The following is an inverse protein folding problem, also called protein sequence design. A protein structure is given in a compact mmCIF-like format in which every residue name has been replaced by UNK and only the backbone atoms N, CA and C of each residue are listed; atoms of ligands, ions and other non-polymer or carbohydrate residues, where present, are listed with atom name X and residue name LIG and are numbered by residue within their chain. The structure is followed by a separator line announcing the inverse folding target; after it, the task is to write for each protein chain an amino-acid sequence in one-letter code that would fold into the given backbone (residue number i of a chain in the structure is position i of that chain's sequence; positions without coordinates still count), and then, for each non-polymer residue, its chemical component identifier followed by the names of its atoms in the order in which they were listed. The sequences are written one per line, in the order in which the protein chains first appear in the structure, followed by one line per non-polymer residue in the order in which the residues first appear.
data_IF_180762534768
#
_entry.id   IF_180762534768
#
_cell.length_a   1.000
_cell.length_b   1.000
_cell.length_c   1.000
_cell.angle_alpha   90.00
_cell.angle_beta   90.00
_cell.angle_gamma   90.00
#
_symmetry.space_group_name_H-M   'P 1'
#
loop_
_entity.id
_entity.type
_entity.pdbx_description
1 polymer ?
#
# COMPACT_ATOMS: atom_id res chain seq x y z
N UNK A 1 -30.40 -33.89 4.16
CA UNK A 1 -29.25 -33.85 4.47
C UNK A 1 -28.50 -32.45 3.89
N UNK A 2 -27.65 -31.96 4.46
CA UNK A 2 -26.96 -30.52 4.30
C UNK A 2 -26.15 -30.16 3.73
N UNK A 3 -26.11 -29.71 2.78
CA UNK A 3 -24.66 -28.69 2.10
C UNK A 3 -24.93 -27.50 1.89
N UNK A 4 -24.86 -26.08 2.25
CA UNK A 4 -24.90 -24.67 1.99
C UNK A 4 -23.50 -24.68 1.66
N UNK A 5 -23.07 -24.54 0.55
CA UNK A 5 -21.46 -24.37 0.44
C UNK A 5 -21.79 -22.47 0.16
N UNK A 6 -21.28 -22.33 1.20
CA UNK A 6 -21.43 -20.80 1.32
C UNK A 6 -20.27 -20.13 0.83
N UNK A 7 -20.72 -19.68 -0.53
CA UNK A 7 -19.96 -19.00 -1.30
C UNK A 7 -19.13 -17.89 -0.57
N UNK A 8 -18.40 -17.86 -0.16
CA UNK A 8 -17.83 -16.62 0.24
C UNK A 8 -17.33 -15.75 -0.81
N UNK A 9 -18.12 -14.76 -0.91
CA UNK A 9 -17.62 -13.82 -1.90
C UNK A 9 -16.82 -12.95 -1.45
N UNK A 10 -15.52 -13.11 -1.36
CA UNK A 10 -14.48 -12.28 -0.94
C UNK A 10 -14.59 -11.26 -1.43
N UNK A 11 -15.25 -10.22 -0.63
CA UNK A 11 -15.14 -8.83 -1.37
C UNK A 11 -13.61 -8.39 -1.73
N UNK A 12 -13.24 -9.06 -2.44
CA UNK A 12 -11.99 -8.66 -3.37
C UNK A 12 -11.64 -6.67 -3.45
N UNK A 13 -11.61 -6.01 -2.28
CA UNK A 13 -10.50 -4.88 -2.43
C UNK A 13 -10.12 -4.60 -3.91
N UNK A 14 -10.37 -3.88 -4.63
CA UNK A 14 -9.07 -3.91 -6.03
C UNK A 14 -7.57 -3.59 -5.57
N UNK A 15 -6.88 -4.26 -5.91
CA UNK A 15 -6.23 -4.31 -6.23
C UNK A 15 -5.21 -3.97 -7.05
N UNK A 16 -4.11 -2.83 -7.15
CA UNK A 16 -3.71 -2.21 -8.53
C UNK A 16 -1.65 -2.29 -8.34
N UNK A 17 -1.13 -2.90 -9.18
CA UNK A 17 0.06 -2.34 -8.93
C UNK A 17 0.61 -0.84 -9.20
N UNK A 18 1.32 -0.52 -8.41
CA UNK A 18 1.83 1.19 -8.43
C UNK A 18 2.86 1.01 -8.12
N UNK A 19 4.07 0.88 -8.50
CA UNK A 19 5.46 0.83 -7.56
C UNK A 19 6.21 1.92 -7.39
N UNK A 20 5.44 3.13 -8.60
CA UNK A 20 5.76 4.63 -8.08
C UNK A 20 5.14 4.78 -6.49
N UNK A 21 4.46 4.31 -5.85
CA UNK A 21 4.11 4.20 -4.41
C UNK A 21 5.30 4.25 -3.51
N UNK A 22 6.51 3.79 -4.29
CA UNK A 22 7.56 3.21 -3.50
C UNK A 22 7.94 4.09 -2.46
N UNK A 23 8.06 5.28 -2.97
CA UNK A 23 8.66 6.96 -2.67
C UNK A 23 7.60 7.17 -1.70
N UNK A 24 6.37 7.36 -1.40
CA UNK A 24 5.73 7.34 -0.37
C UNK A 24 5.80 6.76 0.62
N UNK A 25 6.09 5.12 0.33
CA UNK A 25 6.13 4.13 1.49
C UNK A 25 7.37 4.32 2.33
N UNK A 26 8.89 5.04 1.48
CA UNK A 26 9.59 5.34 2.24
C UNK A 26 9.73 6.72 3.11
N UNK A 27 8.64 7.36 2.47
CA UNK A 27 8.52 9.08 3.86
C UNK A 27 7.66 8.61 4.82
N UNK A 28 6.62 7.89 4.21
CA UNK A 28 5.43 7.06 5.93
C UNK A 28 6.57 6.48 6.66
N UNK A 29 7.16 5.37 6.22
CA UNK A 29 8.19 4.98 7.44
C UNK A 29 9.39 5.36 7.72
N UNK A 30 9.99 6.42 7.09
CA UNK A 30 11.10 6.81 7.37
C UNK A 30 11.26 7.63 9.22
N UNK A 31 12.37 7.68 9.41
CA UNK A 31 12.47 8.32 11.11
C UNK A 31 12.04 9.86 11.00
N UNK A 32 11.63 10.34 12.20
CA UNK A 32 11.28 11.96 12.51
C UNK A 32 12.47 12.51 11.91
N UNK A 33 13.57 12.13 12.38
CA UNK A 33 15.01 13.15 12.39
C UNK A 33 15.64 12.65 11.03
N UNK A 34 15.14 11.72 9.83
CA UNK A 34 15.65 12.02 8.51
C UNK A 34 15.16 13.48 7.80
N UNK A 35 16.66 14.29 7.89
CA UNK A 35 15.90 15.51 6.97
C UNK A 35 15.64 14.92 5.55
N UNK A 36 16.73 13.91 4.68
CA UNK A 36 15.95 13.75 3.25
C UNK A 36 14.47 13.75 3.18
N UNK A 37 14.04 12.79 4.13
CA UNK A 37 12.33 11.89 4.30
C UNK A 37 11.79 13.43 4.65
N UNK A 38 12.35 14.36 5.34
CA UNK A 38 11.73 15.18 5.47
C UNK A 38 10.98 16.46 3.98
N UNK A 39 12.25 16.67 3.68
CA UNK A 39 11.87 17.61 2.22
C UNK A 39 11.51 16.67 1.18
N UNK A 40 11.81 15.11 1.22
CA UNK A 40 10.61 14.12 -0.10
C UNK A 40 9.19 14.28 0.56
N UNK A 41 8.86 14.45 1.99
CA UNK A 41 7.79 14.07 1.72
C UNK A 41 7.04 15.97 1.55
N UNK A 42 7.27 16.99 1.55
CA UNK A 42 7.36 18.07 1.17
C UNK A 42 6.93 18.18 -0.18
N UNK A 43 7.95 17.63 -1.01
CA UNK A 43 8.07 17.04 -2.44
C UNK A 43 6.57 16.61 -2.84
N UNK A 44 6.21 15.07 -2.46
CA UNK A 44 5.62 14.18 -2.11
C UNK A 44 4.23 15.04 -2.37
N UNK A 45 3.91 16.16 -1.06
CA UNK A 45 2.76 16.55 -0.76
C UNK A 45 2.83 17.92 -1.89
N UNK A 46 3.22 18.42 -2.28
CA UNK A 46 3.03 19.49 -3.43
C UNK A 46 2.33 18.75 -4.81
N UNK A 47 2.92 17.61 -4.90
CA UNK A 47 2.89 16.83 -6.21
C UNK A 47 1.20 15.90 -5.75
N UNK A 48 0.70 15.61 -4.84
CA UNK A 48 -0.57 15.53 -4.18
C UNK A 48 -0.39 14.19 -4.38
N UNK A 49 1.07 13.66 -4.46
CA UNK A 49 1.27 11.77 -4.37
C UNK A 49 1.27 11.43 -2.92
N UNK A 50 0.82 12.16 -1.74
CA UNK A 50 0.55 11.18 -0.59
C UNK A 50 -0.59 10.64 -0.27
N UNK A 51 -2.06 11.43 -1.53
CA UNK A 51 -2.93 10.88 -1.46
C UNK A 51 -3.72 9.82 -2.28
N UNK A 52 -4.46 9.09 -1.94
CA UNK A 52 -4.88 8.14 -2.69
C UNK A 52 -5.52 8.85 -4.07
N UNK A 53 -5.11 8.08 -5.31
CA UNK A 53 -5.77 8.85 -6.39
C UNK A 53 -6.97 7.72 -6.61
N UNK A 54 -7.60 6.86 -5.85
CA UNK A 54 -8.88 6.68 -6.03
C UNK A 54 -9.76 7.66 -5.36
N UNK A 55 -9.53 7.97 -4.10
CA UNK A 55 -10.29 8.56 -3.21
C UNK A 55 -9.65 9.83 -2.39
N UNK A 56 -8.59 10.59 -2.29
CA UNK A 56 -8.14 12.05 -2.17
C UNK A 56 -7.93 11.22 -0.78
N UNK A 57 -8.25 10.85 0.03
CA UNK A 57 -8.01 10.07 0.62
C UNK A 57 -6.08 9.98 1.48
N UNK A 58 -5.36 10.94 2.35
CA UNK A 58 -3.91 10.38 2.61
C UNK A 58 -3.35 9.32 3.06
N UNK A 59 -2.36 8.61 2.08
CA UNK A 59 -2.04 7.73 2.69
C UNK A 59 -1.76 7.53 4.29
N UNK A 60 -1.71 6.21 4.92
CA UNK A 60 -1.16 6.64 6.57
C UNK A 60 -0.37 4.87 6.09
N UNK A 61 0.56 5.32 7.09
CA UNK A 61 1.38 4.34 7.48
C UNK A 61 1.02 3.29 7.73
N UNK A 62 -0.30 3.19 8.98
CA UNK A 62 -0.82 2.31 9.58
C UNK A 62 -1.48 0.94 7.93
N UNK A 63 -1.56 1.50 7.29
CA UNK A 63 -1.88 0.93 5.59
C UNK A 63 -0.85 -0.20 4.99
N UNK A 64 0.37 0.25 5.49
CA UNK A 64 1.49 -0.38 4.63
C UNK A 64 1.65 -1.52 5.11
N UNK A 65 1.54 -2.84 4.60
CA UNK A 65 1.79 -4.39 4.53
C UNK A 65 3.16 -4.75 3.68
N UNK A 66 3.83 -5.75 4.42
CA UNK A 66 4.80 -5.99 3.60
C UNK A 66 5.21 -7.52 4.18
N UNK A 67 4.79 -8.38 2.99
CA UNK A 67 4.92 -9.83 3.49
C UNK A 67 5.84 -10.65 2.87
N UNK A 68 7.06 -11.69 3.32
CA UNK A 68 7.98 -12.13 3.22
C UNK A 68 7.59 -13.77 3.16
N UNK A 69 7.65 -14.60 2.20
CA UNK A 69 7.67 -15.85 2.28
C UNK A 69 8.52 -16.89 1.91
N UNK A 70 8.77 -18.18 1.87
CA UNK A 70 10.02 -18.96 1.04
C UNK A 70 9.98 -18.87 -0.53
N UNK A 71 8.87 -18.33 -0.88
CA UNK A 71 8.69 -18.41 -2.40
C UNK A 71 8.11 -16.56 -3.30
N UNK A 72 8.42 -16.15 -2.12
CA UNK A 72 8.25 -14.45 -2.58
C UNK A 72 8.30 -13.64 -1.63
N UNK A 73 8.11 -12.12 -2.39
CA UNK A 73 7.72 -11.22 -0.99
C UNK A 73 6.46 -10.10 -2.14
N UNK A 74 6.17 -9.61 -1.19
CA UNK A 74 4.95 -8.47 -1.47
C UNK A 74 4.94 -7.53 -0.34
N UNK A 75 4.89 -6.06 -1.09
CA UNK A 75 4.72 -4.97 -0.50
C UNK A 75 3.25 -4.51 -0.51
N UNK A 76 2.60 -3.78 -0.28
CA UNK A 76 1.14 -3.27 -0.19
C UNK A 76 0.93 -2.32 0.71
N UNK A 77 0.11 -0.99 0.01
CA UNK A 77 0.01 0.33 0.93
C UNK A 77 -1.63 0.28 0.40
N UNK A 78 -2.52 -0.04 1.74
CA UNK A 78 -3.71 -0.02 1.33
C UNK A 78 -4.59 1.52 2.20
N UNK A 79 -5.08 1.74 1.16
CA UNK A 79 -5.92 3.30 1.42
C UNK A 79 -7.31 2.91 2.43
N UNK A 80 -6.76 3.65 4.09
CA UNK A 80 -8.09 3.81 4.40
C UNK A 80 -9.62 3.85 4.41
N UNK A 81 -9.63 4.93 3.67
CA UNK A 81 -10.68 5.45 2.95
C UNK A 81 -11.47 4.37 1.93
N UNK A 82 -10.83 4.09 0.78
CA UNK A 82 -11.63 3.10 -0.23
C UNK A 82 -11.08 1.85 -0.52
N UNK A 83 -9.84 1.06 0.38
CA UNK A 83 -9.82 -0.08 0.86
C UNK A 83 -8.66 -0.22 -0.08
N UNK A 84 -8.69 0.38 -1.36
CA UNK A 84 -8.02 -0.37 -2.52
C UNK A 84 -6.85 -0.11 -1.85
N UNK A 85 -6.23 -1.80 -2.38
CA UNK A 85 -4.96 -2.49 -2.40
C UNK A 85 -3.78 -1.60 -2.97
N UNK A 86 -2.41 -0.85 -2.58
CA UNK A 86 -1.57 -1.11 -3.98
C UNK A 86 -0.63 -2.15 -3.52
N UNK A 87 -0.25 -2.52 -5.05
CA UNK A 87 1.11 -3.39 -4.38
C UNK A 87 1.63 -2.40 -4.90
N UNK A 88 3.04 -2.33 -4.03
CA UNK A 88 4.45 -1.51 -4.09
C UNK A 88 5.31 -2.10 -4.46
N UNK A 89 5.60 -3.40 -4.26
CA UNK A 89 6.67 -3.89 -4.55
C UNK A 89 6.15 -5.62 -4.53
N UNK A 90 6.60 -6.60 -5.42
CA UNK A 90 6.58 -8.08 -5.36
C UNK A 90 7.35 -9.13 -6.06
N UNK A 91 7.91 -9.53 -5.83
CA UNK A 91 8.82 -10.99 -6.36
C UNK A 91 8.75 -11.86 -5.94
N UNK A 92 9.84 -12.97 -6.57
CA UNK A 92 9.42 -14.34 -6.88
C UNK A 92 11.32 -14.69 -6.06
N UNK A 93 11.66 -15.36 -5.09
CA UNK A 93 12.31 -15.45 -4.38
C UNK A 93 13.30 -17.40 -5.26
N UNK A 94 13.50 -16.89 -6.28
CA UNK A 94 14.17 -18.21 -7.57
C UNK A 94 15.73 -18.84 -7.16
#
# INVERSE_FOLDING_TARGET
MKSLTRTSVLSLAPSVRAPELRRVVEVLMAQPTDRRAKIRRVLLEKEGALDCPACGVPFAPSGYRATRTSYGHTESLCCTGCRTTFIVDEGQIV
#
